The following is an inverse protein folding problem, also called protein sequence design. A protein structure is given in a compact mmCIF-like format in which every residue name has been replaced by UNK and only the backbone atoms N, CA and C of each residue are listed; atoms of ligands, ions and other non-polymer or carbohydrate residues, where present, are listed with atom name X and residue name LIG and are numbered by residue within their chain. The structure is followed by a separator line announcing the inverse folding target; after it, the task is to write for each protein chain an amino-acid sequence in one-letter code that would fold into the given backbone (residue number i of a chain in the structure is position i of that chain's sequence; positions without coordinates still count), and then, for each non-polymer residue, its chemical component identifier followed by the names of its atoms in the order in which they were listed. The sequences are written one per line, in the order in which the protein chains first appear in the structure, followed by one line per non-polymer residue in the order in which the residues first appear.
data_IF_011375902323
#
_entry.id   IF_011375902323
#
_cell.length_a   1.000
_cell.length_b   1.000
_cell.length_c   1.000
_cell.angle_alpha   90.00
_cell.angle_beta   90.00
_cell.angle_gamma   90.00
#
_symmetry.space_group_name_H-M   'P 1'
#
loop_
_entity.id
_entity.type
_entity.pdbx_description
1 polymer ?
#
# COMPACT_ATOMS: atom_id res chain seq x y z
N UNK A 1 13.74 -24.31 33.42
CA UNK A 1 13.72 -24.67 31.89
C UNK A 1 12.60 -23.96 31.56
N UNK A 2 12.77 -23.32 30.76
CA UNK A 2 11.94 -22.13 30.36
C UNK A 2 12.10 -22.97 28.74
N UNK A 3 10.93 -24.02 28.70
CA UNK A 3 10.78 -25.09 27.51
C UNK A 3 10.69 -23.73 26.30
N UNK A 4 11.85 -24.25 24.63
CA UNK A 4 11.56 -22.99 23.80
C UNK A 4 10.27 -23.22 23.40
N UNK A 5 9.24 -22.35 22.98
CA UNK A 5 7.97 -22.24 22.47
C UNK A 5 8.19 -22.82 21.02
N UNK A 6 7.29 -23.55 20.47
CA UNK A 6 7.40 -24.04 18.81
C UNK A 6 7.48 -22.75 18.00
N UNK A 7 8.36 -22.76 16.95
CA UNK A 7 8.11 -21.45 16.12
C UNK A 7 6.89 -21.22 15.39
N UNK A 8 6.36 -20.08 15.59
CA UNK A 8 4.61 -19.79 14.80
C UNK A 8 5.20 -20.27 13.34
N UNK A 9 3.97 -21.00 12.96
CA UNK A 9 3.39 -20.65 11.70
C UNK A 9 2.99 -20.04 11.06
N UNK A 10 3.41 -19.12 9.97
CA UNK A 10 2.58 -18.30 9.37
C UNK A 10 1.78 -19.03 8.07
N UNK A 11 0.55 -18.44 7.58
CA UNK A 11 -0.12 -19.35 6.57
C UNK A 11 0.90 -17.77 5.28
N UNK A 12 0.65 -18.85 4.44
CA UNK A 12 1.32 -18.07 3.34
C UNK A 12 0.12 -16.57 2.65
N UNK A 13 1.07 -15.78 2.45
CA UNK A 13 0.42 -14.09 2.88
C UNK A 13 -0.84 -13.82 1.95
N UNK A 14 -1.90 -13.39 2.24
CA UNK A 14 -2.57 -13.01 1.45
C UNK A 14 -2.31 -12.01 0.33
N UNK A 15 -2.05 -12.10 -1.46
CA UNK A 15 -1.34 -11.22 -2.28
C UNK A 15 -2.32 -10.40 -2.70
N UNK A 16 -2.66 -9.66 -2.60
CA UNK A 16 -3.65 -8.47 -3.67
C UNK A 16 -2.87 -7.72 -5.13
N UNK A 17 -3.30 -7.53 -6.06
CA UNK A 17 -2.84 -7.43 -6.98
C UNK A 17 -3.00 -5.39 -6.76
N UNK A 18 -1.98 -4.86 -7.40
CA UNK A 18 -1.81 -3.12 -7.12
C UNK A 18 -1.50 -2.71 -8.88
N UNK A 19 -2.31 -1.51 -9.05
CA UNK A 19 -1.91 -0.48 -10.32
C UNK A 19 -0.90 0.75 -9.71
N UNK A 20 0.10 1.35 -10.50
CA UNK A 20 0.34 1.94 -10.73
C UNK A 20 -0.16 3.15 -12.08
N UNK A 21 -0.61 3.87 -11.39
CA UNK A 21 -1.58 5.14 -12.44
C UNK A 21 -0.71 6.42 -12.17
N UNK A 22 -0.99 7.34 -13.93
CA UNK A 22 -0.92 8.43 -13.48
C UNK A 22 -2.83 9.07 -12.99
N UNK A 23 -2.89 10.59 -12.19
CA UNK A 23 -3.93 10.12 -11.97
C UNK A 23 -3.72 12.31 -11.35
N UNK A 24 -5.05 12.77 -11.41
CA UNK A 24 -5.35 14.17 -11.08
C UNK A 24 -5.57 14.10 -9.78
N UNK A 25 -4.60 14.63 -9.18
CA UNK A 25 -4.94 15.08 -7.34
C UNK A 25 -5.24 16.26 -7.40
N UNK A 26 -6.06 16.21 -6.08
CA UNK A 26 -6.79 17.82 -5.54
C UNK A 26 -5.88 17.88 -3.80
N UNK A 27 -6.06 18.91 -3.32
CA UNK A 27 -5.88 18.88 -1.79
C UNK A 27 -7.05 19.48 -0.97
N UNK A 28 -7.94 19.00 -0.83
CA UNK A 28 -8.81 19.74 -0.12
C UNK A 28 -8.98 19.91 1.08
N UNK A 29 -7.57 20.15 1.56
CA UNK A 29 -7.16 20.99 3.14
C UNK A 29 -6.71 22.49 2.99
N UNK A 30 -6.64 22.66 1.67
CA UNK A 30 -6.43 23.96 0.83
C UNK A 30 -8.10 24.26 0.56
N UNK A 31 -7.81 25.79 1.67
CA UNK A 31 -9.47 26.13 0.92
C UNK A 31 -9.48 26.40 -0.24
N UNK A 32 -10.90 25.95 -0.59
CA UNK A 32 -11.36 26.03 -1.75
C UNK A 32 -10.84 24.97 -2.80
N UNK A 33 -9.83 23.84 -2.69
CA UNK A 33 -9.85 22.36 -2.84
C UNK A 33 -8.96 23.08 -3.95
N UNK A 34 -7.15 22.72 -3.73
CA UNK A 34 -6.99 23.30 -4.82
C UNK A 34 -6.03 22.09 -5.18
N UNK A 35 -5.91 22.31 -7.55
CA UNK A 35 -5.66 21.23 -8.00
C UNK A 35 -3.83 21.07 -7.76
N UNK A 36 -3.70 19.59 -7.28
CA UNK A 36 -2.17 19.60 -7.17
C UNK A 36 -1.40 19.38 -8.41
N UNK A 37 -2.41 18.83 -9.70
CA UNK A 37 -1.86 18.69 -11.02
C UNK A 37 -1.75 17.04 -10.72
N UNK A 38 -1.75 16.95 -12.22
CA UNK A 38 -1.14 15.43 -12.57
C UNK A 38 0.00 14.85 -11.61
N UNK A 39 -0.20 13.73 -11.03
CA UNK A 39 0.73 12.54 -10.29
C UNK A 39 0.79 11.55 -10.64
N UNK A 40 2.07 11.42 -11.07
CA UNK A 40 2.78 10.02 -11.36
C UNK A 40 2.83 9.76 -10.07
N UNK A 41 3.12 8.24 -10.35
CA UNK A 41 3.08 7.37 -9.19
C UNK A 41 1.79 6.97 -8.22
N UNK A 42 0.38 6.98 -8.62
CA UNK A 42 -0.48 6.86 -7.41
C UNK A 42 -0.47 5.13 -7.45
N UNK A 43 -0.47 4.70 -6.78
CA UNK A 43 -0.76 3.22 -6.45
C UNK A 43 -1.93 2.65 -5.87
N UNK A 44 -2.72 2.20 -6.99
CA UNK A 44 -4.66 1.74 -6.37
C UNK A 44 -4.27 0.22 -6.06
N UNK A 45 -5.12 0.35 -5.30
CA UNK A 45 -5.44 -1.14 -4.64
C UNK A 45 -6.88 -1.28 -4.94
N UNK A 46 -7.30 -1.84 -5.22
CA UNK A 46 -9.20 -2.51 -5.52
C UNK A 46 -9.07 -3.84 -4.76
N UNK A 47 -9.66 -4.09 -4.41
CA UNK A 47 -10.30 -5.57 -3.10
C UNK A 47 -11.35 -5.30 -3.43
N UNK A 48 -12.33 -7.02 -3.75
CA UNK A 48 -13.76 -6.90 -3.60
C UNK A 48 -13.93 -7.52 -2.27
N UNK A 49 -13.33 -7.25 -1.51
CA UNK A 49 -13.38 -8.06 -0.26
C UNK A 49 -13.31 -6.79 1.06
N UNK A 50 -13.23 -5.48 1.00
CA UNK A 50 -13.69 -4.56 1.69
C UNK A 50 -14.28 -3.85 2.74
N UNK A 51 -14.46 -3.93 3.97
CA UNK A 51 -15.32 -2.86 4.81
C UNK A 51 -16.20 -1.64 4.06
N UNK A 52 -16.91 -1.21 4.18
CA UNK A 52 -17.87 0.29 3.53
C UNK A 52 -17.28 1.10 3.47
N UNK A 53 -16.53 1.04 4.45
CA UNK A 53 -15.41 2.35 4.89
C UNK A 53 -14.44 3.32 3.98
N UNK A 54 -14.58 2.65 2.48
CA UNK A 54 -13.96 3.12 1.87
C UNK A 54 -14.52 3.57 0.12
N UNK A 55 -14.29 3.71 -0.91
CA UNK A 55 -14.67 4.37 -2.14
C UNK A 55 -15.28 3.52 -2.42
N UNK A 56 -16.44 2.75 -2.47
CA UNK A 56 -17.13 1.93 -3.72
C UNK A 56 -17.26 2.40 -5.14
N UNK A 57 -16.52 1.69 -5.84
CA UNK A 57 -17.05 1.57 -7.26
C UNK A 57 -18.52 0.66 -7.57
N UNK A 58 -19.04 1.26 -8.72
CA UNK A 58 -20.23 1.10 -9.22
C UNK A 58 -20.10 -0.75 -9.21
N UNK A 59 -19.16 -0.71 -9.44
CA UNK A 59 -19.14 -2.46 -9.49
C UNK A 59 -19.13 -3.48 -8.13
N UNK A 60 -19.54 -2.35 -7.45
CA UNK A 60 -19.12 -3.33 -5.82
C UNK A 60 -17.88 -3.45 -5.01
N UNK A 61 -16.46 -2.82 -5.94
CA UNK A 61 -15.29 -3.17 -5.54
C UNK A 61 -15.04 -1.79 -4.52
N UNK A 62 -13.81 -2.07 -3.55
CA UNK A 62 -13.52 -0.80 -3.17
C UNK A 62 -11.90 -0.65 -3.48
N UNK A 63 -12.02 0.74 -3.42
CA UNK A 63 -10.67 0.87 -3.99
C UNK A 63 -9.87 2.01 -2.85
N UNK A 64 -8.55 1.70 -2.82
CA UNK A 64 -7.83 2.71 -2.29
C UNK A 64 -6.80 3.05 -2.77
N UNK A 65 -6.20 4.30 -2.73
CA UNK A 65 -5.22 4.76 -3.55
C UNK A 65 -4.27 5.41 -3.08
N UNK A 66 -2.68 5.48 -3.09
CA UNK A 66 -1.68 6.16 -2.61
C UNK A 66 -1.02 7.33 -3.62
N UNK A 67 -1.09 8.48 -3.29
CA UNK A 67 0.47 8.85 -4.05
C UNK A 67 1.88 8.48 -3.27
N UNK A 68 2.61 7.79 -3.90
CA UNK A 68 3.87 7.91 -3.46
C UNK A 68 4.58 9.02 -3.56
N UNK A 69 5.62 9.77 -2.52
CA UNK A 69 5.75 11.10 -2.35
C UNK A 69 7.35 10.76 -2.61
N UNK A 70 7.70 10.39 -1.74
CA UNK A 70 9.36 10.55 -1.27
C UNK A 70 9.64 9.53 -0.65
N UNK A 71 11.00 8.88 -0.75
CA UNK A 71 11.79 7.79 -0.22
C UNK A 71 12.42 8.45 1.06
N UNK A 72 12.31 7.38 2.18
CA UNK A 72 12.67 7.62 3.27
C UNK A 72 13.61 6.87 3.61
N UNK A 73 13.87 5.51 3.46
CA UNK A 73 15.10 4.54 3.60
C UNK A 73 14.92 3.83 2.71
N UNK A 74 16.59 3.39 2.07
CA UNK A 74 16.76 2.00 1.69
C UNK A 74 16.65 0.98 2.49
N UNK A 75 16.06 -0.85 1.64
CA UNK A 75 16.19 -1.40 2.52
C UNK A 75 17.03 -2.70 1.97
N UNK A 76 16.89 -3.99 2.06
CA UNK A 76 17.86 -4.59 1.39
C UNK A 76 17.15 -5.34 0.30
N UNK A 77 16.01 -5.11 0.20
CA UNK A 77 15.01 -5.90 -0.91
C UNK A 77 14.18 -4.81 -1.68
N UNK A 78 14.59 -3.40 -1.32
CA UNK A 78 14.07 -2.28 -1.88
C UNK A 78 13.65 -0.82 -1.43
N UNK A 79 12.91 -0.68 -0.99
CA UNK A 79 13.13 1.17 -0.18
C UNK A 79 11.37 0.93 0.60
N UNK A 80 11.54 1.97 1.47
CA UNK A 80 10.74 2.76 2.34
C UNK A 80 10.07 3.50 1.75
N UNK A 81 9.23 4.73 1.16
CA UNK A 81 9.03 5.81 1.00
C UNK A 81 7.83 6.31 1.52
N UNK A 82 7.49 7.36 2.32
CA UNK A 82 6.02 7.92 2.30
C UNK A 82 5.15 8.62 1.27
N UNK A 83 3.90 7.93 1.42
CA UNK A 83 2.72 7.72 0.65
C UNK A 83 1.63 8.59 1.34
N UNK A 84 1.22 9.68 0.57
CA UNK A 84 -0.28 10.43 0.59
C UNK A 84 -1.90 9.06 0.46
N UNK A 85 -2.39 9.21 1.41
CA UNK A 85 -3.78 8.65 1.36
C UNK A 85 -4.87 9.21 0.78
N UNK A 86 -5.30 8.89 -0.56
CA UNK A 86 -6.30 9.36 -1.40
C UNK A 86 -7.36 8.38 -0.94
N UNK A 87 -8.69 9.81 -1.74
CA UNK A 87 -10.05 9.52 -1.76
C UNK A 87 -10.41 9.52 -3.08
N UNK A 88 -11.13 8.65 -3.76
CA UNK A 88 -11.66 9.05 -4.79
C UNK A 88 -12.96 10.37 -5.03
N UNK A 89 -12.64 10.70 -6.00
CA UNK A 89 -13.80 12.09 -5.79
C UNK A 89 -15.18 11.25 -7.12
N UNK A 90 -16.22 11.85 -6.52
CA UNK A 90 -17.55 11.19 -6.96
C UNK A 90 -17.20 12.00 -8.44
N UNK A 91 -17.71 11.37 -9.32
CA UNK A 91 -17.86 12.12 -10.84
C UNK A 91 -16.93 11.88 -11.66
N UNK A 92 -15.88 11.53 -11.70
CA UNK A 92 -14.40 11.64 -12.53
C UNK A 92 -13.77 10.19 -12.23
N UNK A 93 -13.38 9.37 -13.14
CA UNK A 93 -12.52 8.28 -13.37
C UNK A 93 -11.62 8.35 -12.75
N UNK A 94 -10.72 9.15 -12.89
CA UNK A 94 -9.28 9.60 -12.83
C UNK A 94 -8.88 10.80 -11.57
N UNK A 95 -9.76 11.24 -11.24
CA UNK A 95 -9.39 12.28 -10.05
C UNK A 95 -9.69 11.70 -8.52
N UNK A 96 -8.56 12.50 -7.75
CA UNK A 96 -8.76 11.61 -6.18
C UNK A 96 -8.46 12.83 -5.03
N UNK A 97 -8.66 12.79 -4.29
CA UNK A 97 -8.48 13.98 -3.25
C UNK A 97 -7.17 13.32 -2.06
N UNK A 98 -6.39 14.22 -1.92
CA UNK A 98 -6.04 13.77 -0.32
C UNK A 98 -7.07 14.01 1.02
N UNK A 99 -6.50 12.09 1.77
CA UNK A 99 -7.01 12.63 3.38
C UNK A 99 -6.68 13.05 4.25
N UNK A 100 -5.67 13.91 3.77
CA UNK A 100 -4.72 14.56 4.83
C UNK A 100 -3.77 13.12 5.92
N UNK A 101 -3.71 11.97 5.46
CA UNK A 101 -3.18 11.29 6.16
C UNK A 101 -2.22 10.66 5.37
N UNK A 102 -1.26 10.00 5.99
CA UNK A 102 0.66 9.65 6.07
C UNK A 102 0.44 8.32 5.88
N UNK A 103 0.84 7.61 4.82
CA UNK A 103 1.25 6.19 5.14
C UNK A 103 3.18 5.81 4.90
N UNK A 104 3.47 4.25 5.41
CA UNK A 104 4.87 3.97 5.09
C UNK A 104 4.44 3.14 4.21
N UNK A 105 5.16 2.80 2.79
CA UNK A 105 5.11 1.91 1.77
C UNK A 105 6.49 1.61 1.68
N UNK A 106 6.60 -0.04 2.08
CA UNK A 106 7.57 -0.92 1.97
C UNK A 106 7.53 -1.08 0.21
N UNK A 107 8.16 -0.74 -0.49
CA UNK A 107 8.66 -1.44 -1.72
C UNK A 107 9.53 -2.16 -1.73
N UNK A 108 9.31 -3.54 -2.69
CA UNK A 108 10.19 -4.75 -2.79
C UNK A 108 10.00 -5.32 -3.92
N UNK A 109 10.97 -5.35 -4.27
CA UNK A 109 11.12 -5.99 -5.93
C UNK A 109 11.44 -7.60 -6.26
N UNK A 110 10.50 -8.14 -6.61
CA UNK A 110 10.57 -9.85 -6.60
C UNK A 110 11.74 -10.35 -7.00
N UNK A 111 12.79 -9.79 -7.80
CA UNK A 111 13.99 -10.12 -8.81
C UNK A 111 14.94 -10.46 -7.16
N UNK A 112 14.75 -9.07 -6.62
CA UNK A 112 15.76 -9.27 -4.97
C UNK A 112 15.56 -9.93 -4.18
N UNK A 113 14.10 -10.59 -3.86
CA UNK A 113 14.09 -11.33 -3.48
C UNK A 113 14.15 -12.58 -3.36
N UNK A 114 13.96 -12.64 -4.86
CA UNK A 114 14.34 -14.16 -5.78
C UNK A 114 16.51 -14.44 -5.53
N UNK A 115 16.21 -13.27 -5.81
CA UNK A 115 18.15 -13.72 -5.62
C UNK A 115 19.06 -13.73 -4.59
N UNK A 116 18.10 -12.86 -3.38
CA UNK A 116 18.67 -12.99 -1.97
C UNK A 116 17.97 -13.83 -0.77
N UNK A 117 17.38 -14.74 -1.61
CA UNK A 117 16.50 -15.71 -0.44
C UNK A 117 17.56 -16.42 0.08
N UNK A 118 17.02 -16.94 1.27
CA UNK A 118 17.80 -17.52 1.93
C UNK A 118 19.50 -16.61 2.44
N UNK A 119 19.75 -15.78 2.09
CA UNK A 119 21.01 -14.78 1.84
C UNK A 119 20.90 -13.92 3.59
N UNK A 120 19.66 -13.47 4.04
CA UNK A 120 19.83 -12.67 5.00
C UNK A 120 18.51 -13.29 6.29
N UNK A 121 18.73 -12.78 7.16
CA UNK A 121 17.23 -13.49 8.00
C UNK A 121 16.78 -13.13 8.04
N UNK A 122 16.26 -11.79 7.29
CA UNK A 122 15.03 -11.17 6.52
C UNK A 122 14.56 -11.85 5.51
N UNK A 123 13.17 -12.03 5.73
CA UNK A 123 12.18 -12.97 4.63
C UNK A 123 10.89 -12.20 4.17
N UNK A 124 10.99 -11.14 3.28
CA UNK A 124 9.60 -10.27 2.91
C UNK A 124 8.60 -10.84 3.13
N UNK A 125 8.80 -12.42 2.38
CA UNK A 125 7.11 -12.94 3.09
C UNK A 125 6.74 -13.50 3.71
N UNK A 126 7.71 -14.49 5.03
CA UNK A 126 7.50 -14.03 6.11
C UNK A 126 7.15 -12.70 6.80
N UNK A 127 7.30 -12.09 7.08
CA UNK A 127 6.92 -10.50 7.59
C UNK A 127 5.45 -9.97 7.13
N UNK A 128 5.00 -10.09 5.77
CA UNK A 128 3.82 -9.79 5.24
C UNK A 128 3.06 -10.88 6.09
N UNK A 129 3.43 -12.14 6.03
CA UNK A 129 2.63 -13.02 6.62
C UNK A 129 2.32 -12.87 8.30
N UNK A 130 3.37 -12.45 9.02
CA UNK A 130 3.42 -12.08 10.94
C UNK A 130 2.04 -10.90 10.49
N UNK A 131 2.64 -9.94 9.52
CA UNK A 131 2.04 -8.86 9.60
C UNK A 131 0.18 -9.11 8.82
N UNK A 132 -0.37 -9.43 8.22
CA UNK A 132 -1.81 -10.36 8.29
C UNK A 132 -2.33 -10.82 9.71
N UNK A 133 -1.11 -11.58 10.16
CA UNK A 133 -1.55 -12.62 11.17
C UNK A 133 -1.88 -11.65 12.25
N UNK A 134 -1.24 -10.53 12.83
CA UNK A 134 -1.33 -9.88 13.69
C UNK A 134 -2.66 -8.91 13.55
N UNK A 135 -2.84 -8.50 12.33
CA UNK A 135 -4.21 -7.66 11.81
C UNK A 135 -5.14 -8.82 11.41
N UNK A 136 -5.91 -9.87 11.80
CA UNK A 136 -6.44 -11.08 10.99
C UNK A 136 -7.37 -10.95 12.55
#
# INVERSE_FOLDING_TARGET
MIGAMPPVNFDAPIMEEGQRIRAQVYDSLSRGGTSLGLKDNVLIRTSPLMPPSYTHHSDGRTTRAYWIYKKVKKAIYGKVTVAYELEKLPGSPSSWRLTGRHVAVKMLLWEQIRRLSGRFEEDPIKEIAAMQYLHG
#
